data_IF_503883509462
#
_entry.id   IF_503883509462
#
_cell.length_a   1.000
_cell.length_b   1.000
_cell.length_c   1.000
_cell.angle_alpha   90.00
_cell.angle_beta   90.00
_cell.angle_gamma   90.00
#
_symmetry.space_group_name_H-M   'P 1'
#
loop_
_entity.id
_entity.type
_entity.pdbx_description
1 polymer ?
#
# COMPACT_ATOMS: atom_id res chain seq x y z
N UNK A 1 6.07 -8.26 -11.49
CA UNK A 1 6.12 -9.56 -10.85
C UNK A 1 6.17 -9.01 -9.08
N UNK A 2 5.42 -10.04 -8.33
CA UNK A 2 5.58 -9.67 -7.19
C UNK A 2 6.36 -10.10 -6.40
N UNK A 3 6.88 -9.26 -5.44
CA UNK A 3 8.44 -9.24 -4.29
C UNK A 3 7.55 -9.83 -3.05
N UNK A 4 7.15 -11.17 -2.73
CA UNK A 4 7.03 -11.31 -1.40
C UNK A 4 7.28 -11.12 -0.38
N UNK A 5 7.35 -9.81 0.02
CA UNK A 5 7.22 -9.20 1.68
C UNK A 5 8.72 -9.55 1.65
N UNK A 6 9.64 -9.94 0.76
CA UNK A 6 11.14 -9.75 1.16
C UNK A 6 12.26 -8.56 0.04
N UNK A 7 12.93 -7.63 1.15
CA UNK A 7 13.63 -6.86 0.23
C UNK A 7 14.56 -7.25 -0.68
N UNK A 8 15.03 -8.19 -0.57
CA UNK A 8 16.02 -8.98 -1.27
C UNK A 8 15.47 -9.24 -2.37
N UNK A 9 14.61 -10.02 -2.36
CA UNK A 9 14.04 -10.60 -3.58
C UNK A 9 13.29 -9.25 -4.65
N UNK A 10 12.65 -8.60 -4.00
CA UNK A 10 12.26 -6.74 -4.69
C UNK A 10 13.35 -6.28 -5.15
N UNK A 11 14.66 -6.22 -4.80
CA UNK A 11 15.97 -5.64 -4.98
C UNK A 11 16.68 -6.07 -6.17
N UNK A 12 16.30 -8.17 -6.47
CA UNK A 12 17.06 -8.79 -7.25
C UNK A 12 16.17 -8.59 -8.80
N UNK A 13 14.65 -8.44 -8.52
CA UNK A 13 13.55 -7.94 -9.31
C UNK A 13 13.80 -6.88 -10.23
N UNK A 14 14.41 -5.76 -9.31
CA UNK A 14 14.41 -4.78 -10.14
C UNK A 14 15.95 -4.40 -10.95
N UNK A 15 16.76 -5.54 -10.30
CA UNK A 15 18.35 -5.68 -11.04
C UNK A 15 17.91 -6.61 -12.35
N UNK A 16 16.95 -7.58 -12.06
CA UNK A 16 16.84 -8.32 -13.47
C UNK A 16 16.21 -7.73 -14.44
N UNK A 17 15.26 -6.72 -14.03
CA UNK A 17 14.63 -5.57 -15.16
C UNK A 17 15.64 -4.61 -15.85
N UNK A 18 16.21 -3.82 -14.97
CA UNK A 18 16.98 -3.51 -15.40
C UNK A 18 18.22 -3.70 -16.39
N UNK A 19 18.63 -5.25 -16.10
CA UNK A 19 19.96 -6.34 -16.93
C UNK A 19 18.81 -6.42 -18.54
N UNK A 20 17.82 -6.66 -18.21
CA UNK A 20 16.70 -6.78 -19.64
C UNK A 20 16.80 -5.53 -20.41
N UNK A 21 17.36 -4.15 -19.99
CA UNK A 21 16.78 -3.09 -20.77
C UNK A 21 15.81 -2.22 -20.19
N UNK A 22 15.15 -2.54 -19.30
CA UNK A 22 14.30 -1.42 -18.64
C UNK A 22 14.70 -0.44 -17.64
N UNK A 23 14.82 0.81 -18.09
CA UNK A 23 15.02 2.06 -17.55
C UNK A 23 14.20 2.34 -16.17
N UNK A 24 15.03 2.27 -14.83
CA UNK A 24 14.55 2.45 -13.76
C UNK A 24 13.36 3.54 -13.40
N UNK A 25 13.29 4.40 -14.29
CA UNK A 25 12.18 5.47 -14.35
C UNK A 25 10.56 5.07 -14.80
N UNK A 26 11.11 3.71 -16.02
CA UNK A 26 9.87 2.98 -16.04
C UNK A 26 9.21 2.11 -15.21
N UNK A 27 9.64 1.05 -14.10
CA UNK A 27 9.80 0.56 -13.42
C UNK A 27 9.33 1.18 -11.83
N UNK A 28 7.62 -0.10 -11.47
CA UNK A 28 7.09 0.22 -9.99
C UNK A 28 7.72 -0.48 -9.56
N UNK A 29 7.84 -0.75 -7.93
CA UNK A 29 8.12 -1.51 -7.05
C UNK A 29 6.78 -2.32 -6.59
N UNK A 30 6.41 -3.38 -6.80
CA UNK A 30 5.42 -3.78 -5.74
C UNK A 30 5.76 -5.08 -4.71
N UNK A 31 5.99 -4.71 -3.47
CA UNK A 31 5.96 -5.90 -2.75
C UNK A 31 5.42 -6.30 -1.73
N UNK A 32 3.94 -6.24 -2.81
CA UNK A 32 2.85 -7.26 -2.05
C UNK A 32 1.83 -5.92 -1.36
N UNK A 33 0.59 -6.21 -0.90
CA UNK A 33 -0.20 -5.63 -0.11
C UNK A 33 -0.64 -6.43 0.98
N UNK A 34 -0.82 -5.73 1.86
CA UNK A 34 -2.16 -6.81 3.14
C UNK A 34 -2.84 -5.97 3.49
N UNK A 35 -4.10 -6.57 3.59
CA UNK A 35 -4.95 -5.26 4.03
C UNK A 35 -4.65 -4.90 6.29
N UNK A 36 -5.27 -3.96 6.30
CA UNK A 36 -5.39 -4.01 7.95
C UNK A 36 -5.80 -5.03 8.90
N UNK A 37 -5.36 -5.76 9.65
CA UNK A 37 -5.04 -6.52 10.62
C UNK A 37 -4.66 -8.17 9.86
N UNK A 38 -4.70 -8.30 8.88
CA UNK A 38 -3.38 -8.73 7.71
C UNK A 38 -2.51 -9.11 7.19
N UNK A 39 -1.82 -8.93 8.18
CA UNK A 39 -0.34 -8.45 7.84
C UNK A 39 0.46 -7.46 7.17
N UNK A 40 -0.67 -6.50 7.36
CA UNK A 40 0.07 -4.99 7.26
C UNK A 40 1.17 -4.66 7.69
N UNK A 41 1.75 -5.25 8.76
CA UNK A 41 3.06 -4.57 9.25
C UNK A 41 4.07 -4.75 8.63
N UNK A 42 4.29 -6.21 8.31
CA UNK A 42 5.70 -6.67 7.40
C UNK A 42 5.57 -5.66 6.16
N UNK A 43 4.51 -5.67 5.19
CA UNK A 43 4.66 -5.03 4.30
C UNK A 43 5.10 -3.66 4.42
N UNK A 44 4.39 -2.77 5.41
CA UNK A 44 4.42 -1.60 6.08
C UNK A 44 6.36 -1.40 6.58
N UNK A 45 7.10 -2.46 7.25
CA UNK A 45 8.37 -2.48 7.68
C UNK A 45 9.15 -2.61 6.38
N UNK A 46 8.90 -3.44 4.94
CA UNK A 46 9.34 -3.90 4.28
C UNK A 46 9.24 -2.52 3.29
N UNK A 47 8.37 -1.81 3.15
CA UNK A 47 8.15 -0.18 2.08
C UNK A 47 9.36 0.69 3.06
N UNK A 48 9.36 0.91 4.43
CA UNK A 48 9.84 1.71 5.07
C UNK A 48 11.49 1.66 4.86
N UNK A 49 11.96 0.23 5.32
CA UNK A 49 13.55 -0.19 4.97
C UNK A 49 13.73 -0.06 3.22
N UNK A 50 13.03 -0.15 2.37
CA UNK A 50 13.30 -0.13 1.10
C UNK A 50 13.38 1.64 0.70
N UNK A 51 12.21 2.79 1.44
CA UNK A 51 12.10 3.70 1.14
C UNK A 51 13.75 4.55 1.86
N UNK A 52 13.54 4.11 2.97
CA UNK A 52 15.02 4.39 3.59
C UNK A 52 16.59 3.99 2.69
N UNK A 53 16.56 2.56 2.67
CA UNK A 53 17.64 2.53 0.99
C UNK A 53 17.61 3.11 -0.04
N UNK A 54 16.64 3.85 -0.56
CA UNK A 54 16.55 4.91 -1.95
C UNK A 54 16.96 5.62 -0.90
N UNK A 55 16.42 6.39 -0.44
CA UNK A 55 17.31 7.45 0.36
C UNK A 55 18.29 7.79 0.52
N UNK A 56 19.06 6.42 0.67
CA UNK A 56 20.34 6.61 1.14
C UNK A 56 21.62 5.93 -0.04
N UNK A 57 20.99 6.40 -0.82
CA UNK A 57 21.76 6.00 -2.39
C UNK A 57 21.37 4.07 -3.03
N UNK A 58 20.92 3.70 -2.47
CA UNK A 58 20.33 2.14 -3.31
C UNK A 58 19.62 2.18 -4.26
N UNK A 59 19.75 2.40 -5.85
CA UNK A 59 19.01 3.27 -6.75
C UNK A 59 17.92 2.11 -7.07
N UNK A 60 18.17 0.57 -6.42
CA UNK A 60 17.18 -0.19 -7.01
C UNK A 60 15.91 0.06 -5.84
N UNK A 61 16.07 0.93 -5.00
CA UNK A 61 14.90 1.08 -4.27
C UNK A 61 14.32 2.70 -4.71
N UNK A 62 14.97 3.23 -5.33
CA UNK A 62 14.31 4.80 -5.46
C UNK A 62 13.52 4.64 -6.60
N UNK A 63 13.41 3.63 -7.12
CA UNK A 63 11.48 3.30 -7.74
C UNK A 63 10.11 3.77 -6.97
N UNK A 64 9.43 4.12 -7.52
CA UNK A 64 8.03 4.04 -6.77
C UNK A 64 7.84 2.99 -5.89
N UNK A 65 6.83 2.98 -5.35
CA UNK A 65 5.86 2.13 -4.73
C UNK A 65 4.58 2.04 -4.65
N UNK A 66 4.31 0.75 -5.18
CA UNK A 66 2.69 0.63 -5.20
C UNK A 66 1.84 -0.25 -4.18
N UNK A 67 1.19 0.07 -3.84
CA UNK A 67 0.47 -0.69 -2.77
C UNK A 67 -1.35 -1.20 -3.71
N UNK A 68 -1.56 -2.42 -3.67
CA UNK A 68 -3.13 -2.83 -4.56
C UNK A 68 -4.00 -3.29 -3.17
N UNK A 69 -4.30 -1.95 -3.06
CA UNK A 69 -5.37 -1.99 -0.95
C UNK A 69 -6.68 -2.24 -1.30
N UNK A 70 -7.51 -1.71 -2.42
CA UNK A 70 -8.90 -2.27 -2.86
C UNK A 70 -9.07 -3.91 -3.16
N UNK A 71 -7.39 -4.34 -3.75
CA UNK A 71 -7.96 -5.83 -3.88
C UNK A 71 -7.82 -6.73 -2.25
N UNK A 72 -7.02 -6.21 -1.80
CA UNK A 72 -7.14 -6.82 -0.34
C UNK A 72 -7.75 -7.05 1.08
N UNK A 73 -8.44 -5.63 0.96
CA UNK A 73 -9.48 -4.83 1.95
C UNK A 73 -10.75 -5.68 1.64
N UNK A 74 -10.83 -5.77 0.50
CA UNK A 74 -12.17 -6.07 0.04
C UNK A 74 -12.91 -7.69 -0.25
N UNK A 75 -11.48 -8.63 0.80
CA UNK A 75 -11.90 -9.81 0.76
C UNK A 75 -11.51 -9.86 2.54
N UNK A 76 -11.33 -9.18 2.71
CA UNK A 76 -11.52 -9.26 4.56
C UNK A 76 -12.56 -9.06 5.76
N UNK A 77 -13.16 -9.93 6.64
CA UNK A 77 -14.61 -9.88 6.83
C UNK A 77 -14.96 -8.82 7.27
N UNK A 78 -14.24 -8.08 8.10
CA UNK A 78 -14.60 -7.01 8.73
C UNK A 78 -14.80 -5.87 7.79
N UNK A 79 -14.39 -5.81 6.49
CA UNK A 79 -14.25 -5.06 5.16
C UNK A 79 -16.39 -5.24 4.82
N UNK A 80 -16.57 -6.04 4.58
CA UNK A 80 -17.33 -6.90 3.97
C UNK A 80 -18.59 -7.39 4.66
N UNK A 81 -18.59 -7.79 6.04
CA UNK A 81 -19.26 -8.95 6.91
C UNK A 81 -20.51 -7.82 6.88
N UNK A 82 -21.94 -7.91 7.40
CA UNK A 82 -22.88 -7.11 7.66
C UNK A 82 -22.90 -6.99 8.95
N UNK A 83 -24.00 -5.86 9.78
CA UNK A 83 -24.01 -5.85 11.14
C UNK A 83 -25.22 -6.70 11.77
N UNK A 84 -25.47 -7.59 10.79
CA UNK A 84 -26.86 -8.55 10.85
C UNK A 84 -26.01 -9.92 11.52
N UNK A 85 -24.77 -10.10 10.74
CA UNK A 85 -23.82 -11.40 10.44
C UNK A 85 -22.98 -10.98 11.96
N UNK A 86 -22.92 -9.81 12.44
CA UNK A 86 -21.32 -9.22 13.50
C UNK A 86 -21.94 -8.10 14.18
N UNK A 87 -23.59 -8.03 15.43
CA UNK A 87 -23.33 -7.01 15.91
C UNK A 87 -22.80 -6.10 16.39
N UNK A 88 -21.29 -6.61 16.77
CA UNK A 88 -20.53 -5.73 17.73
C UNK A 88 -19.71 -5.20 16.51
N UNK A 89 -19.47 -5.06 15.47
CA UNK A 89 -18.60 -4.71 14.70
C UNK A 89 -19.54 -3.19 14.14
N UNK A 90 -20.55 -3.23 14.44
CA UNK A 90 -21.17 -1.50 13.61
C UNK A 90 -21.52 -1.57 12.10
N UNK A 91 -22.05 -0.92 11.17
CA UNK A 91 -22.64 -0.83 10.19
C UNK A 91 -21.48 -1.02 9.27
N UNK A 92 -21.22 -2.23 7.93
CA UNK A 92 -20.35 -2.33 7.25
C UNK A 92 -20.13 -1.13 6.20
N UNK A 93 -21.70 -0.17 5.56
CA UNK A 93 -21.42 0.78 4.70
C UNK A 93 -19.90 1.78 4.80
N UNK A 94 -19.77 2.24 6.66
CA UNK A 94 -19.87 2.59 7.21
C UNK A 94 -17.93 2.05 7.10
N UNK A 95 -17.83 0.95 7.75
CA UNK A 95 -16.49 0.69 8.39
C UNK A 95 -15.62 -0.32 7.40
N UNK A 96 -16.04 -0.46 6.02
CA UNK A 96 -15.51 -0.92 4.68
C UNK A 96 -14.79 0.03 3.91
N UNK A 97 -15.54 1.01 3.71
CA UNK A 97 -14.70 2.84 3.23
C UNK A 97 -13.69 2.83 4.14
N UNK A 98 -13.87 2.57 5.60
CA UNK A 98 -12.71 3.55 6.24
C UNK A 98 -11.80 2.28 6.35
N UNK A 99 -11.78 1.01 6.68
CA UNK A 99 -10.80 -0.08 6.16
C UNK A 99 -10.11 -0.04 5.02
N UNK A 100 -10.62 0.45 4.16
CA UNK A 100 -9.97 0.92 3.17
C UNK A 100 -8.80 2.46 2.72
N UNK A 101 -9.62 3.07 3.38
CA UNK A 101 -8.91 4.36 3.79
C UNK A 101 -7.50 4.50 4.35
N UNK A 102 -7.74 3.57 6.16
CA UNK A 102 -6.91 3.37 7.00
C UNK A 102 -5.76 2.49 6.41
N UNK A 103 -6.26 1.05 5.49
CA UNK A 103 -5.24 0.88 5.49
C UNK A 103 -4.23 1.24 3.68
N UNK A 104 -4.60 2.25 3.32
CA UNK A 104 -3.86 3.55 2.46
C UNK A 104 -3.37 4.60 3.07
N UNK A 105 -3.33 5.08 4.42
CA UNK A 105 -3.29 5.67 5.22
C UNK A 105 -1.59 5.68 6.07
N UNK A 106 -2.23 3.94 6.03
CA UNK A 106 -0.56 3.10 6.74
C UNK A 106 0.50 2.96 5.65
N UNK A 107 0.30 2.52 4.39
CA UNK A 107 0.69 2.54 3.65
C UNK A 107 1.30 4.08 2.59
N UNK A 108 0.79 4.86 2.89
CA UNK A 108 0.76 6.27 2.12
C UNK A 108 2.14 6.90 3.88
N UNK A 109 2.21 6.34 5.06
CA UNK A 109 3.05 6.58 5.98
C UNK A 109 4.56 5.68 5.85
N UNK A 110 3.95 4.53 5.32
CA UNK A 110 5.27 3.91 4.68
C UNK A 110 5.98 4.17 3.74
N UNK A 111 6.02 5.33 2.68
CA UNK A 111 6.24 6.17 1.44
C UNK A 111 5.75 5.52 0.49
N UNK A 112 4.63 4.95 0.34
CA UNK A 112 3.60 4.18 -0.68
C UNK A 112 3.75 5.67 -1.30
N UNK A 113 3.94 5.55 -2.88
CA UNK A 113 3.54 6.49 -3.80
C UNK A 113 2.24 6.14 -5.05
N UNK A 114 2.24 5.11 -5.21
CA UNK A 114 0.42 5.10 -6.05
C UNK A 114 -0.37 3.89 -5.44
N UNK A 115 -1.36 4.19 -5.02
CA UNK A 115 -2.90 2.98 -4.45
C UNK A 115 -3.71 2.81 -5.35
N UNK A 116 -3.79 1.74 -5.39
CA UNK A 116 -4.75 0.82 -6.31
C UNK A 116 -6.02 0.64 -4.96
N UNK A 117 -7.49 1.95 -5.67
CA UNK A 117 -8.47 1.30 -4.48
C UNK A 117 -9.64 1.19 -5.04
N UNK A 118 -10.77 0.83 -4.68
CA UNK A 118 -12.06 0.39 -4.94
C UNK A 118 -12.87 1.29 -4.52
N UNK A 119 -12.82 1.81 -3.46
CA UNK A 119 -14.43 2.44 -2.82
C UNK A 119 -14.63 4.44 -3.12
N UNK A 120 -15.27 4.71 -3.83
CA UNK A 120 -15.14 6.11 -3.86
C UNK A 120 -14.58 7.10 -2.59
N UNK A 121 -15.79 6.68 -1.92
CA UNK A 121 -15.48 7.20 -0.24
C UNK A 121 -13.83 7.38 0.51
N UNK A 122 -13.34 6.25 0.50
CA UNK A 122 -12.57 5.99 0.75
C UNK A 122 -11.23 6.45 -0.15
N UNK A 123 -11.11 6.54 -1.48
CA UNK A 123 -10.46 7.72 -2.28
C UNK A 123 -10.60 8.80 -1.67
N UNK A 124 -11.84 9.56 -1.77
CA UNK A 124 -11.69 10.76 -1.31
C UNK A 124 -11.44 11.36 0.06
N UNK A 125 -11.79 10.58 0.97
CA UNK A 125 -11.56 10.86 2.22
C UNK A 125 -8.96 10.76 2.33
N UNK A 126 -9.12 9.58 1.61
CA UNK A 126 -7.54 9.34 1.37
C UNK A 126 -6.86 10.76 0.92
N UNK A 127 -7.71 11.24 -0.16
CA UNK A 127 -7.35 12.43 -0.82
C UNK A 127 -7.10 13.69 -0.22
N UNK A 128 -8.25 13.68 -0.04
CA UNK A 128 -8.42 14.84 1.80
C UNK A 128 -7.02 15.12 2.40
N UNK A 129 -6.75 13.68 3.37
CA UNK A 129 -6.11 13.46 4.48
C UNK A 129 -4.22 14.23 3.50
N UNK A 130 -4.23 13.57 2.27
CA UNK A 130 -2.55 13.48 1.54
C UNK A 130 -2.52 15.24 1.48
N UNK A 131 -3.49 15.67 1.09
CA UNK A 131 -3.55 17.58 0.68
C UNK A 131 -3.53 18.11 2.56
N UNK A 132 -4.30 17.73 2.87
CA UNK A 132 -3.78 18.10 4.32
C UNK A 132 -2.54 17.96 4.93
N UNK A 133 -1.79 16.97 4.29
CA UNK A 133 -0.04 16.58 4.91
C UNK A 133 0.72 17.94 4.00
N UNK A 134 -0.08 18.29 2.20
CA UNK A 134 1.11 18.70 1.72
C UNK A 134 0.39 20.05 1.88
N UNK A 135 -0.24 21.01 2.12
CA UNK A 135 -0.93 22.14 2.76
C UNK A 135 -0.31 22.65 3.90
N UNK A 136 0.31 21.66 4.36
CA UNK A 136 1.13 22.48 6.15
C UNK A 136 2.38 22.88 5.41
N UNK A 137 2.20 24.60 5.54
CA UNK A 137 3.02 25.47 4.96
C UNK A 137 3.12 26.29 6.81
#
# INVERSE_FOLDING_TARGET
AESPVDINIAKQVNILASDIGLAPEDIVIYPSTGALGYGIEYVYSIMERGRIAGLTGDKMWAMPLLADIGKEVWKVKEAVAPEEEVPGWGDHIQRGPLWEMITGLVYLQAGGDIFIMRHPKAVKELKKYINSLLNKR
#
